data_IF_210617423287
#
_entry.id   IF_210617423287
#
_cell.length_a   1.000
_cell.length_b   1.000
_cell.length_c   1.000
_cell.angle_alpha   90.00
_cell.angle_beta   90.00
_cell.angle_gamma   90.00
#
_symmetry.space_group_name_H-M   'P 1'
#
loop_
_entity.id
_entity.type
_entity.pdbx_description
1 polymer ?
#
# COMPACT_ATOMS: atom_id res chain seq x y z
N UNK A 1 15.96 3.06 -32.92
CA UNK A 1 16.83 2.45 -32.20
C UNK A 1 17.40 2.69 -31.12
N UNK A 2 17.85 4.11 -31.09
CA UNK A 2 18.28 4.73 -29.64
C UNK A 2 17.81 4.44 -28.04
N UNK A 3 16.33 4.21 -27.78
CA UNK A 3 15.69 3.72 -26.86
C UNK A 3 15.72 2.36 -26.25
N UNK A 4 15.88 1.53 -27.23
CA UNK A 4 16.39 -0.05 -27.01
C UNK A 4 17.73 -0.10 -26.18
N UNK A 5 18.23 0.86 -26.28
CA UNK A 5 19.65 0.74 -26.01
C UNK A 5 19.91 1.49 -24.60
N UNK A 6 19.17 2.22 -23.89
CA UNK A 6 18.93 2.48 -22.77
C UNK A 6 17.87 1.77 -21.88
N UNK A 7 17.30 1.11 -22.16
CA UNK A 7 16.27 -0.22 -21.50
C UNK A 7 17.55 -1.17 -21.45
N UNK A 8 17.84 -1.95 -22.01
CA UNK A 8 18.93 -2.44 -22.18
C UNK A 8 19.95 -2.27 -20.95
N UNK A 9 20.08 -0.51 -20.72
CA UNK A 9 21.68 -0.31 -19.90
C UNK A 9 20.87 -0.14 -18.66
N UNK A 10 19.86 0.15 -18.13
CA UNK A 10 18.62 -0.02 -17.47
C UNK A 10 18.31 -1.00 -16.49
N UNK A 11 18.56 -2.18 -17.35
CA UNK A 11 18.32 -3.47 -16.92
C UNK A 11 19.70 -4.14 -16.66
N UNK A 12 20.83 -4.01 -17.60
CA UNK A 12 22.04 -4.17 -16.79
C UNK A 12 22.27 -3.15 -15.32
N UNK A 13 21.85 -2.20 -15.07
CA UNK A 13 22.43 -1.22 -14.01
C UNK A 13 21.36 -2.01 -12.76
N UNK A 14 20.43 -2.60 -12.67
CA UNK A 14 19.48 -2.89 -12.10
C UNK A 14 20.13 -4.73 -12.23
N UNK A 15 20.68 -5.17 -12.57
CA UNK A 15 21.29 -6.79 -12.51
C UNK A 15 22.62 -6.29 -11.70
N UNK A 16 23.42 -5.29 -12.29
CA UNK A 16 24.83 -4.79 -11.30
C UNK A 16 24.34 -4.11 -9.74
N UNK A 17 22.79 -3.95 -9.87
CA UNK A 17 22.63 -3.16 -8.64
C UNK A 17 22.31 -4.34 -7.61
N UNK A 18 21.72 -5.55 -8.01
CA UNK A 18 21.10 -6.49 -7.30
C UNK A 18 22.07 -7.41 -7.39
N UNK A 19 23.51 -8.07 -8.33
CA UNK A 19 24.54 -8.75 -7.36
C UNK A 19 25.83 -7.42 -6.57
N UNK A 20 25.59 -5.81 -6.72
CA UNK A 20 26.27 -5.65 -5.43
C UNK A 20 25.86 -5.66 -4.19
N UNK A 21 24.27 -5.81 -3.86
CA UNK A 21 23.61 -5.95 -2.99
C UNK A 21 23.94 -7.32 -2.63
N UNK A 22 24.01 -8.55 -3.15
CA UNK A 22 24.45 -9.97 -3.11
C UNK A 22 25.61 -9.82 -2.56
N UNK A 23 27.03 -8.90 -2.94
CA UNK A 23 28.06 -9.16 -2.50
C UNK A 23 27.96 -8.39 -0.37
N UNK A 24 27.40 -7.26 -0.78
CA UNK A 24 27.39 -6.65 0.45
C UNK A 24 26.55 -8.01 1.69
N UNK A 25 25.67 -8.36 1.58
CA UNK A 25 25.61 -9.50 2.48
C UNK A 25 26.30 -10.16 2.69
N UNK A 26 27.28 -10.99 1.76
CA UNK A 26 28.57 -11.56 1.40
C UNK A 26 29.35 -11.09 2.89
N UNK A 27 29.98 -9.79 2.67
CA UNK A 27 30.77 -9.46 2.73
C UNK A 27 30.67 -8.69 4.85
N UNK A 28 29.26 -8.59 4.83
CA UNK A 28 28.65 -8.68 6.63
C UNK A 28 28.61 -9.62 6.50
N UNK A 29 28.52 -11.22 6.34
CA UNK A 29 28.56 -12.42 6.92
C UNK A 29 30.44 -12.54 7.23
N UNK A 30 31.34 -11.98 6.58
CA UNK A 30 32.59 -12.38 6.94
C UNK A 30 33.19 -11.13 8.09
N UNK A 31 32.72 -10.06 8.12
CA UNK A 31 32.99 -9.34 9.30
C UNK A 31 32.57 -9.49 11.05
N UNK A 32 31.12 -10.57 10.60
CA UNK A 32 30.70 -10.84 11.92
C UNK A 32 32.01 -12.32 12.46
N UNK A 33 33.24 -12.77 11.76
CA UNK A 33 33.50 -13.53 12.32
C UNK A 33 34.60 -13.39 12.73
N UNK A 34 35.26 -11.93 12.70
CA UNK A 34 36.62 -11.48 12.56
C UNK A 34 36.49 -10.60 13.98
N UNK A 35 35.36 -9.86 14.51
CA UNK A 35 35.26 -9.20 15.82
C UNK A 35 35.42 -9.46 17.33
N UNK A 36 36.29 -10.47 17.43
CA UNK A 36 36.26 -10.86 18.97
C UNK A 36 37.14 -9.89 19.45
N UNK A 37 36.28 -8.59 20.07
CA UNK A 37 36.66 -7.72 20.84
C UNK A 37 35.78 -7.69 22.25
N UNK A 38 36.27 -7.73 23.66
CA UNK A 38 36.01 -8.10 24.96
C UNK A 38 34.37 -7.02 24.38
N UNK A 39 33.46 -7.62 24.92
CA UNK A 39 31.95 -6.40 25.09
C UNK A 39 32.49 -5.17 25.61
N UNK A 40 32.02 -4.09 25.21
CA UNK A 40 31.65 -3.46 25.37
C UNK A 40 30.03 -3.33 25.80
N UNK A 41 29.46 -2.67 27.17
CA UNK A 41 28.24 -3.00 27.58
C UNK A 41 27.41 -2.42 26.55
N UNK A 42 26.81 -2.90 25.43
CA UNK A 42 25.72 -2.77 24.67
C UNK A 42 24.97 -3.69 25.25
N UNK A 43 23.71 -2.86 26.31
CA UNK A 43 22.50 -3.07 27.09
C UNK A 43 21.99 -4.31 25.98
N UNK A 44 22.02 -5.60 25.74
CA UNK A 44 20.88 -6.24 24.92
C UNK A 44 19.31 -5.62 24.84
N UNK A 45 18.90 -5.98 23.52
CA UNK A 45 17.85 -5.56 23.56
C UNK A 45 16.64 -6.11 24.19
N UNK A 46 16.94 -7.23 24.49
CA UNK A 46 16.26 -8.32 24.91
C UNK A 46 15.90 -7.52 26.59
N UNK A 47 17.35 -6.88 27.19
CA UNK A 47 17.11 -6.59 28.71
C UNK A 47 16.41 -5.10 29.19
N UNK A 48 15.99 -4.96 27.89
CA UNK A 48 15.45 -3.09 27.95
C UNK A 48 13.68 -3.70 28.12
N UNK A 49 13.69 -4.61 26.90
CA UNK A 49 12.01 -5.38 27.02
C UNK A 49 11.77 -5.81 28.36
N UNK A 50 12.73 -7.02 28.48
CA UNK A 50 12.10 -7.63 29.95
C UNK A 50 12.20 -6.67 30.78
N UNK A 51 13.33 -5.49 31.21
CA UNK A 51 12.83 -4.48 32.25
C UNK A 51 11.89 -3.83 32.12
N UNK A 52 11.25 -3.53 31.03
CA UNK A 52 9.66 -2.66 30.66
C UNK A 52 8.77 -3.15 30.50
N UNK A 53 8.21 -4.86 30.43
CA UNK A 53 7.56 -5.65 30.95
C UNK A 53 7.34 -5.95 32.30
N UNK A 54 8.29 -6.36 32.88
CA UNK A 54 8.60 -6.51 34.49
C UNK A 54 7.92 -5.27 35.13
N UNK A 55 8.24 -4.06 34.53
CA UNK A 55 7.92 -2.80 35.10
C UNK A 55 6.43 -2.12 35.12
N UNK A 56 5.89 -2.81 33.95
CA UNK A 56 4.71 -2.82 33.54
C UNK A 56 3.46 -3.48 34.23
N UNK A 57 3.99 -4.74 34.66
CA UNK A 57 3.54 -5.91 35.01
C UNK A 57 3.00 -5.63 37.02
N UNK A 58 4.82 -5.02 37.40
CA UNK A 58 4.72 -4.50 38.69
C UNK A 58 3.57 -3.05 38.93
N UNK A 59 3.29 -2.41 38.33
CA UNK A 59 2.48 -1.41 38.52
C UNK A 59 1.36 -1.77 38.42
N UNK A 60 0.57 -3.20 37.63
CA UNK A 60 -1.05 -3.20 37.36
C UNK A 60 -0.89 -4.11 37.69
N UNK A 61 -0.85 -5.07 38.94
CA UNK A 61 -1.70 -6.15 39.75
C UNK A 61 -0.01 -6.72 40.93
N UNK A 62 -1.72 -6.71 42.39
CA UNK A 62 -1.04 -7.20 43.23
C UNK A 62 -1.06 -9.20 43.26
N UNK A 63 -0.10 -10.12 43.61
CA UNK A 63 0.03 -10.83 43.79
C UNK A 63 -0.47 -12.02 42.90
N UNK A 64 0.61 -12.65 41.80
CA UNK A 64 0.71 -13.17 40.91
C UNK A 64 2.13 -13.54 40.09
N UNK A 65 2.94 -14.52 40.70
CA UNK A 65 3.94 -14.63 40.52
C UNK A 65 3.62 -15.44 39.25
N UNK A 66 3.73 -15.17 37.90
CA UNK A 66 3.88 -15.10 36.64
C UNK A 66 5.51 -15.98 36.10
N UNK A 67 5.42 -17.21 35.78
CA UNK A 67 6.41 -18.33 35.33
C UNK A 67 7.64 -17.24 34.53
N UNK A 68 9.18 -17.17 34.85
CA UNK A 68 9.61 -17.17 34.15
C UNK A 68 10.04 -17.24 32.30
N UNK A 69 9.18 -18.21 32.19
CA UNK A 69 8.87 -18.96 31.23
C UNK A 69 7.38 -17.99 29.98
N UNK A 70 6.56 -17.67 30.94
CA UNK A 70 5.57 -16.63 30.22
C UNK A 70 6.33 -14.99 30.07
N UNK A 71 6.76 -14.90 30.68
CA UNK A 71 7.46 -13.07 30.55
C UNK A 71 8.45 -13.87 28.99
N UNK A 72 9.34 -14.78 29.48
CA UNK A 72 10.14 -14.69 27.84
C UNK A 72 9.16 -15.17 26.46
N UNK A 73 8.38 -15.72 26.27
CA UNK A 73 7.09 -15.83 25.36
C UNK A 73 6.66 -14.70 24.83
N UNK A 74 6.23 -13.77 26.11
CA UNK A 74 5.79 -12.44 25.86
C UNK A 74 6.52 -11.64 25.69
N UNK A 75 7.55 -11.26 25.83
CA UNK A 75 9.32 -10.39 25.43
C UNK A 75 9.86 -11.17 24.23
N UNK A 76 9.39 -12.81 23.81
CA UNK A 76 9.54 -12.89 22.27
C UNK A 76 8.75 -12.52 21.40
N UNK A 77 7.36 -12.56 21.91
CA UNK A 77 6.42 -11.97 21.07
C UNK A 77 6.44 -10.61 20.70
N UNK A 78 6.94 -9.66 21.41
CA UNK A 78 7.36 -8.41 21.20
C UNK A 78 8.28 -7.84 20.37
N UNK A 79 9.68 -8.47 20.22
CA UNK A 79 10.94 -8.65 19.57
C UNK A 79 10.10 -8.71 18.21
N UNK A 80 9.43 -10.39 17.77
CA UNK A 80 8.99 -10.60 16.83
C UNK A 80 8.32 -9.57 16.37
N UNK A 81 7.37 -8.91 16.86
CA UNK A 81 6.19 -7.62 16.29
C UNK A 81 7.00 -6.35 15.99
N UNK A 82 8.04 -5.94 16.66
CA UNK A 82 9.31 -4.72 16.46
C UNK A 82 9.81 -5.53 15.40
N UNK A 83 10.76 -6.70 15.13
CA UNK A 83 10.81 -7.35 13.78
C UNK A 83 10.23 -6.71 12.65
N UNK A 84 8.98 -7.51 12.95
CA UNK A 84 7.95 -7.39 11.90
C UNK A 84 7.65 -6.26 11.42
N UNK A 85 7.13 -5.48 12.47
CA UNK A 85 6.51 -3.72 12.16
C UNK A 85 7.41 -3.24 11.13
N UNK A 86 9.17 -3.44 11.81
CA UNK A 86 10.69 -2.62 10.99
C UNK A 86 10.23 -3.18 9.66
N UNK A 87 10.73 -4.30 9.13
CA UNK A 87 10.48 -4.62 8.02
C UNK A 87 9.21 -4.17 7.05
N UNK A 88 7.99 -4.54 7.69
CA UNK A 88 6.35 -3.72 7.12
C UNK A 88 6.93 -2.20 6.34
N UNK A 89 7.35 -1.31 7.47
CA UNK A 89 7.49 -0.13 7.14
C UNK A 89 8.82 -0.08 6.01
N UNK A 90 9.88 -0.87 6.23
CA UNK A 90 10.85 -1.04 4.88
C UNK A 90 10.38 -1.47 4.00
N UNK A 91 9.27 -2.08 3.59
CA UNK A 91 8.61 -2.91 2.29
C UNK A 91 7.45 -1.74 1.78
N UNK A 92 7.24 -1.08 2.64
CA UNK A 92 6.40 -0.05 2.58
C UNK A 92 6.78 1.32 1.83
N UNK A 93 7.72 1.34 2.40
CA UNK A 93 8.92 2.60 2.01
C UNK A 93 9.34 2.39 0.70
N UNK A 94 9.79 1.06 0.41
CA UNK A 94 10.53 0.91 -1.24
C UNK A 94 9.24 0.92 -2.16
N UNK A 95 8.10 -0.15 -1.40
CA UNK A 95 7.26 -0.24 -2.54
C UNK A 95 6.96 1.62 -3.42
N UNK A 96 6.85 2.17 -2.52
CA UNK A 96 6.52 4.00 -2.68
C UNK A 96 7.49 4.54 -3.10
N UNK A 97 8.77 4.16 -3.03
CA UNK A 97 9.92 4.52 -3.89
C UNK A 97 10.08 3.87 -5.26
N UNK A 98 9.55 2.63 -5.39
CA UNK A 98 9.61 2.01 -7.00
C UNK A 98 8.24 2.49 -7.71
N UNK A 99 7.12 2.68 -6.54
CA UNK A 99 6.03 3.38 -7.48
C UNK A 99 6.13 5.07 -7.97
N UNK A 100 6.87 5.72 -7.96
CA UNK A 100 7.77 6.71 -8.21
C UNK A 100 8.44 6.63 -9.17
N UNK A 101 9.42 5.81 -8.61
CA UNK A 101 10.56 5.79 -10.26
C UNK A 101 9.86 5.26 -11.09
N UNK A 102 9.07 4.25 -11.30
CA UNK A 102 8.20 3.81 -12.05
C UNK A 102 7.08 4.79 -13.11
N UNK A 103 6.81 5.77 -12.15
CA UNK A 103 5.63 6.70 -12.51
C UNK A 103 6.61 7.44 -13.28
N UNK A 104 7.82 8.26 -13.01
CA UNK A 104 9.17 9.26 -13.64
C UNK A 104 9.50 8.28 -14.70
N UNK A 105 9.98 7.54 -14.64
CA UNK A 105 10.47 6.40 -15.67
C UNK A 105 9.29 6.26 -17.04
N UNK A 106 8.10 6.07 -16.53
CA UNK A 106 7.03 5.90 -17.66
C UNK A 106 6.80 7.74 -18.66
N UNK A 107 6.80 8.59 -17.80
CA UNK A 107 6.54 9.90 -18.34
C UNK A 107 7.88 10.07 -19.08
N UNK A 108 9.14 9.92 -18.42
CA UNK A 108 10.00 10.71 -19.06
C UNK A 108 9.94 9.38 -20.54
N UNK A 109 9.23 8.08 -20.14
CA UNK A 109 9.03 7.78 -21.84
C UNK A 109 7.87 8.20 -22.91
N UNK A 110 7.33 9.18 -22.52
CA UNK A 110 6.34 9.63 -23.21
C UNK A 110 5.20 9.10 -24.04
N UNK A 111 4.86 7.82 -22.35
CA UNK A 111 3.31 7.15 -22.76
C UNK A 111 2.36 8.20 -21.64
N UNK A 112 1.69 8.74 -22.78
CA UNK A 112 0.71 9.95 -22.18
C UNK A 112 -0.82 9.28 -21.67
N UNK A 113 -0.55 7.78 -21.63
CA UNK A 113 -2.02 6.94 -21.99
C UNK A 113 -2.62 6.78 -20.38
N UNK A 114 -1.69 6.33 -19.56
CA UNK A 114 -1.51 5.81 -18.61
C UNK A 114 -1.32 7.06 -16.97
N UNK A 115 -2.49 7.21 -16.74
CA UNK A 115 -2.35 8.61 -15.40
C UNK A 115 -1.45 7.73 -14.31
N UNK A 116 -0.75 8.79 -13.47
CA UNK A 116 -0.17 8.01 -12.40
C UNK A 116 -0.23 6.92 -11.62
N UNK A 117 -1.91 7.57 -11.42
CA UNK A 117 -2.78 6.58 -10.17
C UNK A 117 -2.61 5.12 -11.04
N UNK A 118 -2.70 5.38 -12.26
CA UNK A 118 -3.12 3.64 -12.74
C UNK A 118 -1.90 3.00 -12.51
N UNK A 119 -0.57 3.64 -12.81
CA UNK A 119 0.67 3.00 -12.28
C UNK A 119 0.90 2.25 -10.84
N UNK A 120 0.26 3.40 -9.81
CA UNK A 120 0.41 2.88 -8.47
C UNK A 120 -0.58 1.07 -8.53
N UNK A 121 -1.93 1.54 -8.69
CA UNK A 121 -3.03 0.31 -9.05
C UNK A 121 -2.35 -0.83 -9.45
N UNK A 122 -1.47 -0.68 -10.67
CA UNK A 122 -1.16 -1.49 -11.76
C UNK A 122 0.24 -2.11 -10.77
N UNK A 123 0.92 -1.42 -10.01
CA UNK A 123 2.21 -1.89 -8.97
C UNK A 123 1.33 -2.94 -7.48
N UNK A 124 0.53 -2.27 -7.57
CA UNK A 124 -0.11 -2.71 -6.03
C UNK A 124 -0.71 -3.99 -6.37
N UNK A 125 -1.25 -4.08 -7.63
CA UNK A 125 -1.68 -5.55 -8.13
C UNK A 125 -1.02 -6.36 -8.41
N UNK A 126 0.85 -5.87 -9.05
CA UNK A 126 1.80 -6.88 -9.05
C UNK A 126 2.14 -7.73 -7.78
N UNK A 127 2.37 -6.36 -7.05
CA UNK A 127 3.20 -6.76 -5.46
C UNK A 127 2.15 -7.67 -4.76
N UNK A 128 0.87 -7.64 -4.86
CA UNK A 128 -0.12 -8.68 -4.25
C UNK A 128 -0.05 -9.78 -5.19
N UNK A 129 -0.11 -9.83 -6.36
CA UNK A 129 -0.22 -11.01 -7.41
C UNK A 129 1.18 -11.32 -6.51
N UNK A 130 2.43 -11.52 -7.00
CA UNK A 130 3.55 -11.48 -6.81
C UNK A 130 3.78 -12.03 -5.81
N UNK A 131 3.20 -11.65 -4.21
CA UNK A 131 3.27 -12.04 -2.85
C UNK A 131 2.30 -13.65 -2.88
N UNK A 132 0.60 -13.71 -3.31
CA UNK A 132 0.23 -14.75 -3.54
C UNK A 132 0.66 -15.91 -4.46
N UNK A 133 0.96 -15.65 -5.83
CA UNK A 133 1.97 -16.56 -5.85
C UNK A 133 3.23 -16.74 -5.29
N UNK A 134 4.01 -16.60 -4.87
CA UNK A 134 5.36 -16.77 -3.81
C UNK A 134 4.44 -17.90 -2.49
N UNK A 135 3.23 -17.55 -1.79
CA UNK A 135 3.21 -18.27 -0.91
C UNK A 135 2.35 -19.64 -1.94
N UNK A 136 1.88 -19.46 -2.97
CA UNK A 136 1.85 -20.87 -3.66
C UNK A 136 2.97 -21.99 -3.50
N UNK A 137 4.17 -20.79 -4.12
CA UNK A 137 5.69 -22.32 -4.45
C UNK A 137 6.06 -22.27 -3.05
N UNK A 138 5.69 -21.33 -2.16
CA UNK A 138 6.79 -21.46 -1.12
C UNK A 138 6.39 -21.63 0.41
N UNK A 139 5.23 -22.71 1.12
CA UNK A 139 4.73 -23.13 2.08
C UNK A 139 4.97 -23.25 3.33
N UNK A 140 6.10 -21.65 3.79
CA UNK A 140 6.75 -21.10 4.79
C UNK A 140 5.97 -20.09 5.53
N UNK A 141 5.67 -20.09 6.79
CA UNK A 141 5.36 -19.06 7.43
C UNK A 141 5.89 -17.73 7.58
N UNK A 142 6.24 -17.68 6.16
CA UNK A 142 6.95 -16.26 6.12
C UNK A 142 6.26 -15.01 6.07
N UNK A 143 6.90 -14.04 6.40
CA UNK A 143 6.65 -12.72 6.93
C UNK A 143 5.66 -11.68 5.85
N UNK A 144 5.66 -12.16 4.54
CA UNK A 144 4.50 -12.31 3.44
C UNK A 144 3.25 -12.22 4.26
N UNK A 145 2.85 -13.07 5.16
CA UNK A 145 1.15 -13.14 5.22
C UNK A 145 0.45 -12.45 6.12
N UNK A 146 1.61 -11.66 6.78
CA UNK A 146 0.90 -10.30 7.59
C UNK A 146 0.90 -8.87 6.65
N UNK A 147 1.87 -8.97 6.23
CA UNK A 147 1.80 -7.89 5.32
C UNK A 147 0.44 -7.32 4.40
N UNK A 148 0.01 -8.76 3.75
CA UNK A 148 -1.49 -8.38 3.32
C UNK A 148 -2.53 -8.84 4.18
N UNK A 149 -2.37 -9.07 5.41
CA UNK A 149 -3.72 -8.85 6.27
C UNK A 149 -3.52 -7.75 7.34
N UNK A 150 -3.09 -6.92 7.05
CA UNK A 150 -2.96 -6.22 8.12
C UNK A 150 -3.31 -4.50 7.90
N UNK A 151 -2.76 -3.96 6.34
CA UNK A 151 -2.87 -2.88 5.91
C UNK A 151 -4.30 -2.19 6.04
N UNK A 152 -5.14 -2.41 6.72
CA UNK A 152 -6.65 -1.71 6.73
C UNK A 152 -6.90 -0.34 6.40
N UNK A 153 -6.99 -0.22 5.41
CA UNK A 153 -7.25 1.66 5.24
C UNK A 153 -8.15 1.89 6.36
N UNK A 154 -7.35 3.08 6.74
CA UNK A 154 -8.46 3.66 7.65
C UNK A 154 -9.27 5.02 7.07
N UNK A 155 -10.58 4.31 6.84
CA UNK A 155 -11.65 5.78 6.25
C UNK A 155 -11.81 6.65 6.35
N UNK A 156 -12.19 6.38 8.31
CA UNK A 156 -11.75 7.96 8.88
C UNK A 156 -10.79 9.01 8.75
N UNK A 157 -9.68 8.15 9.33
CA UNK A 157 -8.47 8.89 8.95
C UNK A 157 -8.79 10.02 7.92
N UNK A 158 -8.76 9.18 6.75
CA UNK A 158 -8.70 9.34 5.26
C UNK A 158 -9.54 10.83 4.92
N UNK A 159 -10.89 10.78 5.79
CA UNK A 159 -12.17 11.56 5.27
C UNK A 159 -12.03 12.97 6.16
N UNK A 160 -11.21 12.35 7.80
CA UNK A 160 -11.34 13.81 8.35
C UNK A 160 -9.87 14.31 8.31
N UNK A 161 -9.31 14.05 8.01
CA UNK A 161 -7.36 14.52 7.75
C UNK A 161 -6.75 14.61 6.24
N UNK A 162 -7.33 13.49 5.26
CA UNK A 162 -6.73 13.44 4.22
C UNK A 162 -7.40 14.78 3.25
N UNK A 163 -8.59 14.34 2.89
CA UNK A 163 -10.03 15.07 2.30
C UNK A 163 -10.33 16.27 2.47
N UNK A 164 -10.18 16.78 3.22
CA UNK A 164 -9.95 18.64 3.91
C UNK A 164 -9.12 19.24 3.16
N UNK A 165 -7.99 18.89 3.30
CA UNK A 165 -6.71 19.63 2.19
C UNK A 165 -6.53 19.51 0.68
N UNK A 166 -7.03 17.79 0.45
CA UNK A 166 -6.54 17.68 -1.05
C UNK A 166 -8.50 18.58 -1.70
N UNK A 167 -9.32 18.85 -1.07
CA UNK A 167 -10.78 19.50 -1.36
C UNK A 167 -10.25 21.01 -1.75
N UNK A 168 -9.55 21.32 -0.51
CA UNK A 168 -8.76 22.41 -0.09
C UNK A 168 -7.63 22.95 -1.80
N UNK A 169 -7.11 22.26 -2.10
CA UNK A 169 -6.40 22.39 -2.67
C UNK A 169 -6.48 22.88 -4.56
N UNK A 170 -7.37 21.55 -4.41
CA UNK A 170 -8.16 21.71 -5.67
C UNK A 170 -8.81 22.62 -5.99
N UNK A 171 -9.67 23.08 -5.05
CA UNK A 171 -10.69 24.70 -4.86
C UNK A 171 -9.64 25.72 -5.12
N UNK A 172 -8.43 25.28 -5.03
CA UNK A 172 -7.93 26.78 -4.61
C UNK A 172 -6.91 26.93 -5.74
N UNK A 173 -6.72 25.93 -6.54
CA UNK A 173 -5.91 26.01 -7.85
C UNK A 173 -7.49 26.39 -9.19
N UNK A 174 -8.33 25.77 -8.68
CA UNK A 174 -9.48 26.20 -10.00
C UNK A 174 -9.93 27.44 -10.50
N UNK A 175 -9.64 27.92 -11.47
CA UNK A 175 -10.39 29.12 -12.28
C UNK A 175 -11.96 29.45 -11.41
N UNK A 176 -12.37 30.10 -10.24
CA UNK A 176 -13.87 30.35 -10.10
C UNK A 176 -14.29 30.76 -11.20
N UNK A 177 -14.33 32.28 -11.92
CA UNK A 177 -15.12 32.43 -12.92
C UNK A 177 -15.74 31.89 -13.82
N UNK A 178 -14.60 30.60 -14.79
CA UNK A 178 -14.59 29.82 -15.41
C UNK A 178 -15.77 28.70 -15.18
N UNK A 179 -15.63 28.47 -13.86
CA UNK A 179 -16.24 27.21 -13.15
C UNK A 179 -17.75 27.54 -12.71
N UNK A 180 -17.96 29.34 -12.43
CA UNK A 180 -19.87 29.16 -12.17
C UNK A 180 -20.25 29.75 -13.85
N UNK A 181 -19.61 29.92 -14.81
CA UNK A 181 -19.64 30.32 -16.44
C UNK A 181 -20.66 28.99 -16.81
N UNK A 182 -19.91 27.90 -15.98
CA UNK A 182 -20.61 26.44 -16.69
C UNK A 182 -20.41 25.66 -15.45
N UNK A 183 -21.01 25.83 -14.71
CA UNK A 183 -21.71 25.49 -13.38
C UNK A 183 -23.16 24.57 -13.51
N UNK A 184 -23.92 24.91 -14.61
CA UNK A 184 -24.93 24.22 -15.02
C UNK A 184 -24.69 22.88 -15.89
N UNK A 185 -23.70 22.64 -17.03
CA UNK A 185 -23.64 21.53 -17.38
C UNK A 185 -22.61 20.67 -16.38
N UNK A 186 -22.24 21.24 -15.03
CA UNK A 186 -21.35 20.41 -14.37
C UNK A 186 -21.95 20.05 -13.37
N UNK A 187 -23.22 20.38 -12.86
CA UNK A 187 -24.24 20.18 -11.90
C UNK A 187 -25.05 18.78 -12.90
N UNK A 188 -25.36 19.32 -14.17
CA UNK A 188 -26.06 18.57 -14.93
C UNK A 188 -25.43 16.99 -15.30
N UNK A 189 -23.67 16.94 -15.79
CA UNK A 189 -23.45 15.68 -15.24
C UNK A 189 -22.94 15.01 -14.15
N UNK A 190 -22.88 16.08 -13.07
CA UNK A 190 -23.03 14.76 -11.89
C UNK A 190 -24.44 14.48 -11.35
N UNK A 191 -25.34 15.12 -11.89
CA UNK A 191 -26.94 14.46 -11.39
C UNK A 191 -27.03 13.53 -12.04
N UNK A 192 -27.59 14.02 -13.32
CA UNK A 192 -28.18 13.42 -14.40
C UNK A 192 -27.07 12.12 -15.23
N UNK A 193 -25.89 12.66 -15.48
CA UNK A 193 -24.97 11.59 -15.75
C UNK A 193 -24.62 10.35 -14.58
N UNK A 194 -24.48 10.93 -13.41
CA UNK A 194 -24.33 9.93 -12.21
C UNK A 194 -25.25 8.84 -12.36
N UNK A 195 -26.62 9.19 -12.16
CA UNK A 195 -27.72 8.53 -12.28
C UNK A 195 -28.11 7.38 -13.70
N UNK A 196 -28.07 8.37 -14.75
CA UNK A 196 -28.13 7.13 -15.63
C UNK A 196 -26.88 6.37 -15.94
N UNK A 197 -25.60 6.44 -15.49
CA UNK A 197 -24.85 5.77 -15.36
C UNK A 197 -25.02 4.55 -14.43
N UNK A 198 -25.41 4.54 -13.37
CA UNK A 198 -25.63 3.60 -12.48
C UNK A 198 -26.77 2.60 -12.79
N UNK A 199 -27.82 2.92 -13.75
CA UNK A 199 -28.74 2.23 -14.74
C UNK A 199 -28.05 1.50 -15.45
N UNK A 200 -27.18 2.09 -16.20
CA UNK A 200 -26.64 1.25 -17.19
C UNK A 200 -25.33 0.28 -16.82
N UNK A 201 -24.60 0.85 -16.18
CA UNK A 201 -23.79 -0.22 -14.95
C UNK A 201 -24.66 -1.46 -14.61
N UNK A 202 -25.39 -0.77 -13.65
CA UNK A 202 -26.08 -1.65 -12.88
C UNK A 202 -27.21 -3.01 -13.64
N UNK A 203 -27.51 -2.16 -14.48
CA UNK A 203 -28.12 -3.31 -15.98
C UNK A 203 -27.56 -3.88 -16.89
N UNK A 204 -26.11 -3.62 -16.78
CA UNK A 204 -25.20 -4.67 -17.71
C UNK A 204 -24.24 -5.65 -16.47
N UNK A 205 -24.42 -5.44 -15.35
CA UNK A 205 -23.67 -6.45 -14.44
C UNK A 205 -25.28 -7.61 -14.19
N UNK A 206 -26.27 -6.70 -14.23
CA UNK A 206 -27.38 -7.82 -13.69
C UNK A 206 -27.85 -8.50 -15.11
N UNK A 207 -27.35 -8.42 -15.96
CA UNK A 207 -27.77 -8.86 -17.10
C UNK A 207 -26.18 -10.07 -17.86
N UNK A 208 -25.32 -9.55 -17.62
CA UNK A 208 -24.01 -10.34 -17.14
C UNK A 208 -23.84 -11.16 -16.32
N UNK A 209 -24.38 -11.45 -15.20
CA UNK A 209 -24.57 -12.39 -14.19
C UNK A 209 -25.51 -13.43 -14.63
N UNK A 210 -27.07 -12.96 -15.73
CA UNK A 210 -27.98 -14.02 -16.00
C UNK A 210 -26.84 -14.89 -17.48
N UNK A 211 -26.24 -14.13 -17.87
CA UNK A 211 -25.66 -14.52 -19.32
C UNK A 211 -24.45 -15.58 -18.86
N UNK A 212 -23.98 -15.78 -17.07
CA UNK A 212 -23.16 -16.30 -16.23
C UNK A 212 -21.86 -15.66 -16.77
N UNK A 213 -21.33 -14.70 -17.33
CA UNK A 213 -20.26 -13.74 -17.81
C UNK A 213 -19.93 -13.38 -16.34
N UNK A 214 -20.89 -12.96 -15.13
CA UNK A 214 -20.28 -12.97 -14.14
C UNK A 214 -21.22 -13.49 -13.04
N UNK A 215 -21.12 -13.29 -11.58
CA UNK A 215 -21.44 -13.75 -10.26
C UNK A 215 -23.18 -13.21 -10.46
N UNK A 216 -23.73 -14.15 -10.34
CA UNK A 216 -25.43 -14.07 -10.65
C UNK A 216 -25.57 -12.91 -9.15
N UNK A 217 -25.66 -11.53 -9.19
CA UNK A 217 -25.95 -10.61 -8.23
C UNK A 217 -27.74 -10.35 -8.58
N UNK A 218 -28.44 -10.14 -7.52
CA UNK A 218 -29.70 -9.29 -7.16
C UNK A 218 -29.98 -8.27 -7.86
N UNK A 219 -30.87 -7.89 -8.64
CA UNK A 219 -31.26 -6.92 -9.27
C UNK A 219 -30.45 -5.40 -8.26
N UNK A 220 -31.25 -5.31 -7.11
CA UNK A 220 -30.60 -4.75 -6.15
C UNK A 220 -29.59 -4.55 -5.92
N UNK A 221 -28.59 -5.16 -5.50
CA UNK A 221 -27.05 -5.45 -5.70
C UNK A 221 -26.36 -5.28 -6.88
N UNK A 222 -26.41 -5.11 -7.83
CA UNK A 222 -26.06 -4.85 -9.26
C UNK A 222 -26.55 -3.79 -8.91
N UNK A 223 -27.46 -2.52 -8.89
CA UNK A 223 -28.05 -1.20 -8.80
C UNK A 223 -27.28 -0.36 -7.97
N UNK A 224 -26.71 -1.29 -6.36
CA UNK A 224 -26.27 -0.89 -5.53
C UNK A 224 -24.04 -0.66 -6.32
N UNK A 225 -23.93 -1.58 -6.79
CA UNK A 225 -22.58 -1.95 -7.33
C UNK A 225 -22.55 -0.44 -8.28
N UNK A 226 -23.57 -0.67 -9.38
CA UNK A 226 -23.72 0.57 -10.32
C UNK A 226 -23.57 2.02 -9.55
N UNK A 227 -23.96 1.98 -8.40
CA UNK A 227 -24.19 3.44 -8.06
C UNK A 227 -23.21 3.94 -7.29
N UNK A 228 -22.35 2.84 -6.80
CA UNK A 228 -20.61 3.03 -6.20
C UNK A 228 -20.09 3.38 -7.29
N UNK A 229 -19.97 2.63 -8.43
CA UNK A 229 -18.70 3.14 -9.50
C UNK A 229 -18.89 3.88 -10.15
N UNK A 230 -20.17 4.70 -10.10
CA UNK A 230 -20.78 5.75 -10.75
C UNK A 230 -20.63 6.79 -9.99
N UNK A 231 -20.25 7.05 -8.70
CA UNK A 231 -20.08 8.05 -8.11
C UNK A 231 -18.97 8.57 -8.17
N UNK A 232 -19.59 9.91 -9.15
CA UNK A 232 -18.45 11.04 -9.94
C UNK A 232 -17.95 12.16 -8.91
N UNK A 233 -16.72 12.30 -8.32
CA UNK A 233 -16.68 13.49 -7.33
C UNK A 233 -16.14 14.48 -8.48
N UNK A 234 -16.98 15.46 -7.51
CA UNK A 234 -16.76 17.14 -8.69
C UNK A 234 -16.15 17.67 -8.42
N UNK A 235 -15.09 17.56 -7.23
CA UNK A 235 -14.22 17.94 -7.26
C UNK A 235 -12.68 17.43 -8.34
N UNK A 236 -12.70 15.98 -8.91
CA UNK A 236 -12.09 15.66 -9.85
C UNK A 236 -12.87 16.27 -11.42
N UNK A 237 -13.99 16.25 -11.44
CA UNK A 237 -14.25 17.31 -12.81
C UNK A 237 -13.95 18.53 -12.80
N UNK A 238 -13.37 19.16 -11.77
CA UNK A 238 -13.23 20.61 -11.64
C UNK A 238 -11.86 20.48 -12.00
N UNK A 239 -11.13 20.02 -11.93
CA UNK A 239 -9.43 19.80 -11.80
C UNK A 239 -9.12 19.60 -13.44
N UNK A 240 -10.00 19.12 -14.12
CA UNK A 240 -9.91 19.16 -15.66
C UNK A 240 -9.88 20.28 -16.26
N UNK A 241 -10.51 21.04 -16.06
CA UNK A 241 -11.89 21.98 -16.79
C UNK A 241 -10.93 23.24 -16.25
#
# INVERSE_FOLDING_TARGET
HAASMRTWQALLLLLAYASALAQTSEAMKKDTLVTNRPPTRVSNPLSRTEARVRRMLSTSSGNSELSEEEIEEIVEMEEEEEIMMKWSFVFGIMALGMTFIVGFILEANHVHWLPEAAVGVLMGFATAGGAWLLMQLDAGDGPYKYMLTEEKFDFEFFMTWLLPPIIFEAGYNMNVTAFFDNLAPTIFFAFVGTFLSTFVIGFLVYYAGQLGLCYALDFLAALTFGSLISATDPVTVLAVF
#
